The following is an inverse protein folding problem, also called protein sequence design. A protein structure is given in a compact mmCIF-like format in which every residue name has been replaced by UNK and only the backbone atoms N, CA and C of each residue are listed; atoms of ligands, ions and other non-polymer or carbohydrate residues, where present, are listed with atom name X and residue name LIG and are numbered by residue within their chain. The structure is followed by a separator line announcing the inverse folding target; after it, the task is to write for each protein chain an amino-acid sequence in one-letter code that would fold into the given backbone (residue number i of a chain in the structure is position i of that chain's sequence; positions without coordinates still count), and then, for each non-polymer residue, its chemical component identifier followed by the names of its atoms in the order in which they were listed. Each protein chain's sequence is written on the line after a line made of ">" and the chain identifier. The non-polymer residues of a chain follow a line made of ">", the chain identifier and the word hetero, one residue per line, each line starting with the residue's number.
data_IF_572188383775
#
_entry.id   IF_572188383775
#
_cell.length_a   1.000
_cell.length_b   1.000
_cell.length_c   1.000
_cell.angle_alpha   90.00
_cell.angle_beta   90.00
_cell.angle_gamma   90.00
#
_symmetry.space_group_name_H-M   'P 1'
#
loop_
_entity.id
_entity.type
_entity.pdbx_description
1 polymer ?
#
# COMPACT_ATOMS: atom_id res chain seq x y z
N UNK A 1 39.65 -2.56 56.26
CA UNK A 1 38.64 -1.40 55.43
C UNK A 1 38.92 -2.62 54.23
N UNK A 2 37.98 -2.81 53.66
CA UNK A 2 37.50 -3.41 52.08
C UNK A 2 37.26 -2.21 51.01
N UNK A 3 38.26 -2.20 49.81
CA UNK A 3 37.98 -1.42 48.91
C UNK A 3 36.07 -1.65 48.33
N UNK A 4 35.82 -0.78 48.73
CA UNK A 4 34.52 -0.43 47.41
C UNK A 4 35.03 -0.39 45.81
N UNK A 5 35.15 -1.75 45.25
CA UNK A 5 35.71 -1.60 44.11
C UNK A 5 35.06 -0.74 43.30
N UNK A 6 36.03 -0.28 42.35
CA UNK A 6 35.53 0.85 41.59
C UNK A 6 34.47 0.34 40.33
N UNK A 7 34.93 -1.21 40.10
CA UNK A 7 33.94 -1.30 39.30
C UNK A 7 32.44 -1.68 39.19
N UNK A 8 31.79 -1.41 40.12
CA UNK A 8 30.64 -1.15 40.35
C UNK A 8 30.29 0.41 40.04
N UNK A 9 30.79 1.07 40.23
CA UNK A 9 31.17 2.62 39.86
C UNK A 9 30.81 2.83 38.12
N UNK A 10 31.88 1.79 37.03
CA UNK A 10 31.81 1.70 36.15
C UNK A 10 31.33 0.61 35.37
N UNK A 11 30.70 -0.32 35.61
CA UNK A 11 30.08 -1.47 35.03
C UNK A 11 28.98 -0.88 34.34
N UNK A 12 28.12 -0.33 35.59
CA UNK A 12 26.86 0.26 34.45
C UNK A 12 27.28 1.13 32.95
N UNK A 13 28.10 1.52 33.51
CA UNK A 13 28.65 3.16 32.06
C UNK A 13 29.44 1.61 31.30
N UNK A 14 29.70 0.83 31.23
CA UNK A 14 30.69 -0.23 30.76
C UNK A 14 29.62 -0.74 29.82
N UNK A 15 28.73 -1.25 30.42
CA UNK A 15 27.35 -1.75 29.99
C UNK A 15 26.77 -1.09 28.96
N UNK A 16 26.26 0.15 29.29
CA UNK A 16 25.65 1.24 28.72
C UNK A 16 26.40 1.26 27.27
N UNK A 17 27.66 1.39 27.41
CA UNK A 17 28.62 1.68 26.12
C UNK A 17 28.56 0.15 25.16
N UNK A 18 29.11 -0.52 25.96
CA UNK A 18 28.95 -2.39 25.31
C UNK A 18 27.11 -2.19 24.51
N UNK A 19 26.09 -1.58 25.24
CA UNK A 19 24.45 -1.57 24.16
C UNK A 19 24.72 -0.58 23.30
N UNK A 20 25.38 0.28 23.73
CA UNK A 20 24.98 1.39 22.19
C UNK A 20 26.02 0.96 21.27
N UNK A 21 27.00 0.29 21.75
CA UNK A 21 27.97 -0.17 20.44
C UNK A 21 27.34 -1.22 19.49
N UNK A 22 26.84 -2.00 20.26
CA UNK A 22 26.00 -2.92 20.04
C UNK A 22 24.60 -2.60 18.78
N UNK A 23 23.80 -1.54 19.56
CA UNK A 23 23.09 -1.17 18.79
C UNK A 23 22.96 -0.31 17.54
N UNK A 24 24.31 0.16 17.76
CA UNK A 24 25.35 0.82 16.47
C UNK A 24 25.36 -0.08 15.59
N UNK A 25 25.97 -1.30 15.63
CA UNK A 25 26.63 -1.94 15.18
C UNK A 25 25.52 -2.89 14.30
N UNK A 26 24.12 -3.18 14.63
CA UNK A 26 23.30 -3.83 14.34
C UNK A 26 22.24 -3.04 13.58
N UNK A 27 22.45 -1.98 13.71
CA UNK A 27 21.50 -0.95 12.99
C UNK A 27 22.50 -0.48 11.25
N UNK A 28 23.70 -0.89 11.38
CA UNK A 28 24.92 -0.73 10.15
C UNK A 28 24.68 -2.08 9.67
N UNK A 29 24.50 -3.30 9.91
CA UNK A 29 24.31 -4.52 9.56
C UNK A 29 22.84 -4.57 8.61
N UNK A 30 21.50 -4.12 9.14
CA UNK A 30 20.08 -3.84 8.74
C UNK A 30 20.29 -2.89 7.81
N UNK A 31 20.64 -2.05 7.42
CA UNK A 31 20.53 -0.98 6.59
C UNK A 31 21.82 -1.02 5.44
N UNK A 32 22.80 -1.69 5.19
CA UNK A 32 23.32 -2.37 4.68
C UNK A 32 22.88 -4.01 3.32
N UNK A 33 21.88 -4.44 4.61
CA UNK A 33 21.14 -5.42 4.07
C UNK A 33 19.96 -5.11 3.57
N UNK A 34 19.68 -3.77 3.70
CA UNK A 34 18.50 -3.26 3.10
C UNK A 34 19.46 -2.65 1.63
N UNK A 35 20.16 -1.89 1.73
CA UNK A 35 20.88 -1.26 0.42
C UNK A 35 21.11 -2.18 -0.96
N UNK A 36 21.61 -3.26 -0.14
CA UNK A 36 21.65 -4.06 -1.09
C UNK A 36 20.45 -5.48 -1.50
N UNK A 37 19.38 -5.23 -0.65
CA UNK A 37 18.18 -5.94 -1.19
C UNK A 37 17.72 -4.74 -2.46
N UNK A 38 17.59 -3.27 -2.02
CA UNK A 38 17.13 -2.60 -3.13
C UNK A 38 17.88 -2.37 -4.29
N UNK A 39 19.24 -2.76 -4.28
CA UNK A 39 20.23 -2.26 -5.51
C UNK A 39 19.96 -3.35 -6.36
N UNK A 40 20.00 -5.03 -5.76
CA UNK A 40 19.11 -5.86 -6.10
C UNK A 40 17.55 -5.37 -7.44
N UNK A 41 16.84 -5.06 -6.76
CA UNK A 41 15.62 -4.74 -7.05
C UNK A 41 15.37 -3.61 -7.97
N UNK A 42 15.93 -3.06 -8.34
CA UNK A 42 16.14 -1.47 -9.02
C UNK A 42 16.06 -1.56 -9.97
N UNK A 43 14.81 -2.00 -11.36
CA UNK A 43 15.08 -2.28 -12.67
C UNK A 43 14.60 -3.75 -12.52
N UNK A 44 14.22 -4.26 -11.87
CA UNK A 44 14.31 -5.56 -11.65
C UNK A 44 12.72 -6.27 -10.68
N UNK A 45 12.12 -7.46 -11.01
CA UNK A 45 11.08 -7.97 -10.25
C UNK A 45 11.18 -7.66 -9.03
N UNK A 46 10.86 -6.98 -8.07
CA UNK A 46 11.08 -6.83 -6.88
C UNK A 46 9.75 -7.96 -6.28
N UNK A 47 8.38 -8.71 -6.75
CA UNK A 47 8.05 -9.53 -6.81
C UNK A 47 7.09 -10.02 -8.32
N UNK A 48 6.66 -11.36 -8.30
CA UNK A 48 6.44 -12.24 -9.71
C UNK A 48 5.28 -10.72 -10.42
N UNK A 49 5.69 -10.47 -11.43
CA UNK A 49 4.60 -9.19 -11.92
C UNK A 49 4.95 -8.06 -11.54
N UNK A 50 6.25 -7.62 -10.49
CA UNK A 50 6.08 -6.01 -9.84
C UNK A 50 7.52 -5.86 -10.56
N UNK A 51 7.89 -4.99 -11.05
CA UNK A 51 9.07 -4.13 -11.48
C UNK A 51 9.09 -2.90 -10.61
N UNK A 52 9.82 -2.44 -10.29
CA UNK A 52 10.56 -1.20 -9.27
C UNK A 52 11.49 -0.91 -9.87
N UNK A 53 11.46 0.73 -10.36
CA UNK A 53 12.60 1.47 -10.41
C UNK A 53 12.92 2.83 -10.00
N UNK A 54 13.74 3.13 -9.49
CA UNK A 54 13.77 4.67 -9.12
C UNK A 54 15.32 5.32 -9.10
N UNK A 55 15.16 6.44 -9.56
CA UNK A 55 16.49 7.60 -9.89
C UNK A 55 17.93 7.29 -8.90
N UNK A 56 17.23 7.97 -8.03
CA UNK A 56 18.56 7.60 -6.57
C UNK A 56 17.53 7.09 -5.39
N UNK A 57 18.54 6.34 -3.91
CA UNK A 57 17.83 6.26 -2.84
C UNK A 57 18.63 6.70 -1.78
N UNK A 58 18.20 7.25 -0.77
CA UNK A 58 18.94 7.63 0.21
C UNK A 58 18.76 7.07 1.75
N UNK A 59 19.44 6.02 2.31
CA UNK A 59 19.00 5.42 3.76
C UNK A 59 19.24 6.35 4.76
N UNK A 60 18.50 6.26 5.87
CA UNK A 60 19.05 7.14 6.94
C UNK A 60 18.03 6.09 8.12
N UNK A 61 17.44 7.11 9.52
CA UNK A 61 16.92 6.72 10.28
C UNK A 61 17.91 5.93 11.63
N UNK A 62 18.58 6.38 11.59
CA UNK A 62 20.29 5.49 12.79
C UNK A 62 19.46 6.22 14.16
N UNK A 63 19.24 5.09 15.04
CA UNK A 63 19.82 3.99 15.46
C UNK A 63 18.85 3.18 15.56
N UNK A 64 17.56 3.82 15.33
CA UNK A 64 16.12 2.78 15.83
C UNK A 64 15.32 2.73 15.05
N UNK A 65 15.43 3.18 13.72
CA UNK A 65 14.74 3.26 12.56
C UNK A 65 15.54 3.25 11.13
N UNK A 66 15.02 2.82 9.69
CA UNK A 66 15.31 2.33 8.83
C UNK A 66 13.92 3.08 7.76
N UNK A 67 14.74 4.61 7.11
CA UNK A 67 13.93 5.44 6.30
C UNK A 67 15.22 5.39 5.11
N UNK A 68 14.32 4.93 4.27
CA UNK A 68 14.29 4.86 2.88
C UNK A 68 13.90 6.06 1.70
N UNK A 69 14.56 6.98 1.33
CA UNK A 69 13.67 7.67 0.70
C UNK A 69 14.74 8.03 -1.28
N UNK A 70 13.28 7.48 -1.75
CA UNK A 70 13.96 7.42 -2.89
C UNK A 70 13.26 8.60 -4.06
N UNK A 71 13.63 8.73 -5.16
CA UNK A 71 13.14 9.89 -6.02
C UNK A 71 12.84 9.12 -7.52
N UNK A 72 12.02 9.83 -8.01
CA UNK A 72 11.58 9.23 -9.44
C UNK A 72 11.21 7.80 -9.35
N UNK A 73 10.38 7.45 -8.22
CA UNK A 73 10.00 6.18 -8.35
C UNK A 73 9.21 5.33 -9.30
N UNK A 74 9.38 4.41 -10.12
CA UNK A 74 8.03 3.87 -10.94
C UNK A 74 7.95 2.64 -10.45
N UNK A 75 6.64 1.82 -10.00
CA UNK A 75 6.33 0.95 -9.86
C UNK A 75 5.28 0.25 -11.17
N UNK A 76 5.70 -1.01 -11.71
CA UNK A 76 4.96 -1.23 -13.00
C UNK A 76 4.44 -2.79 -12.76
N UNK A 77 3.48 -3.15 -12.05
CA UNK A 77 2.83 -4.19 -12.23
C UNK A 77 2.13 -4.86 -13.20
N UNK A 78 2.21 -5.99 -13.77
CA UNK A 78 1.22 -6.44 -14.90
C UNK A 78 0.12 -6.51 -14.55
N UNK A 79 -1.38 -6.63 -15.24
CA UNK A 79 -2.59 -6.32 -14.93
C UNK A 79 -3.10 -7.57 -16.46
N UNK A 80 -4.31 -7.72 -16.00
CA UNK A 80 -5.01 -8.98 -17.09
C UNK A 80 -5.17 -8.06 -18.54
N UNK A 81 -4.80 -6.78 -18.74
CA UNK A 81 -5.17 -5.42 -19.86
C UNK A 81 -3.65 -5.08 -20.34
N UNK A 82 -2.56 -5.60 -19.69
CA UNK A 82 -1.00 -4.69 -19.70
C UNK A 82 -0.98 -4.25 -18.36
N UNK A 83 0.34 -3.29 -18.84
CA UNK A 83 0.68 -2.94 -17.15
C UNK A 83 0.19 -1.78 -16.91
N UNK A 84 -0.27 -1.91 -15.41
CA UNK A 84 -0.39 -0.29 -14.33
C UNK A 84 1.02 0.05 -14.39
N UNK A 85 1.36 1.09 -14.27
CA UNK A 85 2.19 2.13 -14.18
C UNK A 85 2.20 3.34 -12.88
N UNK A 86 2.81 3.41 -11.55
CA UNK A 86 2.92 4.64 -10.89
C UNK A 86 4.08 4.81 -10.96
N UNK A 87 4.05 6.09 -11.36
CA UNK A 87 5.03 6.86 -10.64
C UNK A 87 5.02 8.34 -9.62
N UNK A 88 6.08 8.07 -8.70
CA UNK A 88 5.96 9.09 -7.53
C UNK A 88 7.79 9.83 -7.64
N UNK A 89 7.31 11.25 -7.99
CA UNK A 89 8.59 12.43 -7.74
C UNK A 89 9.13 11.58 -6.56
N UNK A 90 8.78 11.71 -5.57
CA UNK A 90 9.24 11.49 -3.78
C UNK A 90 8.38 10.12 -3.58
N UNK A 91 9.12 9.23 -3.03
CA UNK A 91 8.53 8.18 -2.35
C UNK A 91 9.43 8.27 -0.58
N UNK A 92 9.21 7.67 0.44
CA UNK A 92 9.56 7.66 1.47
C UNK A 92 8.90 5.97 1.92
N UNK A 93 9.99 4.96 2.73
CA UNK A 93 9.63 4.10 3.65
C UNK A 93 10.72 4.13 4.57
N UNK A 94 9.40 4.05 5.52
CA UNK A 94 9.76 3.68 6.91
C UNK A 94 9.94 2.45 7.77
N UNK A 95 10.71 2.31 8.52
CA UNK A 95 10.81 0.80 9.09
C UNK A 95 11.33 1.13 10.52
N UNK A 96 10.43 0.35 11.64
CA UNK A 96 11.53 -0.13 12.89
C UNK A 96 12.16 -0.87 12.74
N UNK A 97 13.45 -0.48 13.48
CA UNK A 97 14.22 -1.81 13.48
C UNK A 97 13.94 -2.55 14.94
N UNK A 98 13.07 -2.45 15.20
CA UNK A 98 12.48 -3.19 17.03
C UNK A 98 10.91 -3.30 16.33
N UNK A 99 10.55 -4.15 17.51
CA UNK A 99 8.60 -3.94 17.62
C UNK A 99 8.55 -5.06 16.08
N UNK A 100 6.65 -4.84 16.09
CA UNK A 100 6.33 -5.14 15.07
C UNK A 100 7.15 -5.17 13.62
N UNK A 101 6.63 -5.96 12.84
CA UNK A 101 7.14 -5.65 11.38
C UNK A 101 6.14 -4.91 10.75
N UNK A 102 6.25 -3.93 10.87
CA UNK A 102 5.41 -2.52 10.33
C UNK A 102 6.34 -1.63 9.82
N UNK A 103 5.94 -1.26 8.21
CA UNK A 103 6.07 -0.81 7.11
C UNK A 103 5.41 0.71 6.71
N UNK A 104 5.64 1.59 6.76
CA UNK A 104 4.82 3.09 6.73
C UNK A 104 5.63 3.31 4.95
N UNK A 105 4.78 3.79 4.44
CA UNK A 105 5.28 4.39 3.31
C UNK A 105 4.60 5.76 2.83
N UNK A 106 5.51 6.85 2.15
CA UNK A 106 5.04 8.10 1.77
C UNK A 106 5.26 8.26 0.50
N UNK A 107 4.13 9.00 -0.23
CA UNK A 107 4.42 9.62 -1.39
C UNK A 107 4.04 11.00 -1.31
N UNK A 108 5.12 11.52 -2.04
CA UNK A 108 5.25 13.54 -2.29
C UNK A 108 5.66 13.63 -3.39
N UNK A 109 5.05 15.03 -3.77
CA UNK A 109 5.12 16.08 -4.87
C UNK A 109 4.34 15.17 -6.38
N UNK A 110 4.09 15.64 -7.08
CA UNK A 110 3.73 14.99 -8.57
C UNK A 110 3.27 13.53 -8.91
N UNK A 111 2.12 12.82 -8.64
CA UNK A 111 2.13 11.21 -8.96
C UNK A 111 1.31 10.88 -10.39
N UNK A 112 2.15 9.94 -11.06
CA UNK A 112 1.21 9.85 -11.97
C UNK A 112 0.73 8.28 -12.05
N UNK A 113 -0.13 8.14 -12.36
CA UNK A 113 -1.13 6.42 -12.52
C UNK A 113 -1.64 6.45 -13.60
N UNK A 114 -1.03 5.21 -14.14
CA UNK A 114 -1.67 4.59 -16.11
C UNK A 114 -2.12 3.94 -15.71
N UNK A 115 -3.06 2.95 -16.34
CA UNK A 115 -3.51 1.78 -16.58
C UNK A 115 -4.55 1.49 -17.96
N UNK A 116 -4.71 0.53 -18.25
CA UNK A 116 -5.82 0.02 -19.34
C UNK A 116 -7.41 -0.50 -18.90
N UNK A 117 -8.23 -0.34 -19.72
CA UNK A 117 -9.07 -0.36 -18.96
C UNK A 117 -9.97 -1.36 -20.38
N UNK A 118 -11.27 -1.91 -19.89
CA UNK A 118 -11.63 -3.06 -20.04
C UNK A 118 -11.65 -2.87 -21.92
N UNK A 119 -11.95 -1.64 -22.36
CA UNK A 119 -11.82 -1.52 -23.62
C UNK A 119 -10.89 -1.46 -24.38
N UNK A 120 -9.64 -1.80 -24.10
CA UNK A 120 -8.06 -1.22 -24.98
C UNK A 120 -7.90 0.30 -24.53
N UNK A 121 -8.13 1.37 -23.88
CA UNK A 121 -8.31 2.27 -24.09
C UNK A 121 -7.12 2.57 -22.63
N UNK A 122 -6.26 3.46 -22.79
CA UNK A 122 -5.41 3.80 -22.11
C UNK A 122 -6.01 5.14 -21.39
N UNK A 123 -5.52 4.82 -19.94
CA UNK A 123 -5.69 6.17 -19.29
C UNK A 123 -4.38 6.59 -18.42
N UNK A 124 -4.21 7.61 -17.59
CA UNK A 124 -3.82 8.33 -17.03
C UNK A 124 -3.90 9.32 -16.15
N UNK A 125 -3.92 9.32 -14.94
CA UNK A 125 -4.38 10.29 -13.84
C UNK A 125 -2.80 10.83 -13.26
N UNK A 126 -3.17 12.38 -13.35
CA UNK A 126 -1.96 12.65 -13.04
C UNK A 126 -2.20 13.85 -11.98
N UNK A 127 -1.99 13.71 -10.64
CA UNK A 127 -2.30 14.10 -9.70
C UNK A 127 -0.98 14.48 -8.60
N UNK A 128 -1.75 15.77 -7.64
CA UNK A 128 -0.82 16.09 -6.08
C UNK A 128 -1.44 15.89 -4.99
N UNK A 129 -1.20 14.86 -4.27
CA UNK A 129 -1.70 15.15 -2.80
C UNK A 129 -1.19 15.63 -1.85
N UNK A 130 -1.76 16.26 -1.00
CA UNK A 130 -1.18 17.11 0.04
C UNK A 130 -0.17 16.39 1.46
N UNK A 131 -1.49 14.80 1.37
CA UNK A 131 -0.61 13.37 1.90
C UNK A 131 -0.80 12.56 1.16
N UNK A 132 -0.29 11.06 1.22
CA UNK A 132 -0.20 10.16 0.67
C UNK A 132 0.85 9.23 1.56
N UNK A 133 0.49 8.18 2.18
CA UNK A 133 0.36 7.21 3.34
C UNK A 133 -0.05 5.91 3.37
N UNK A 134 1.02 5.27 3.29
CA UNK A 134 0.39 3.90 3.49
C UNK A 134 0.53 3.21 4.62
N UNK A 135 0.22 1.88 5.27
CA UNK A 135 1.27 1.10 5.96
C UNK A 135 0.60 -0.15 5.36
N UNK A 136 1.71 -1.10 6.20
CA UNK A 136 1.95 -2.67 5.73
C UNK A 136 2.36 -3.56 7.14
N UNK A 137 1.45 -4.27 7.83
CA UNK A 137 2.17 -4.82 8.69
C UNK A 137 1.97 -6.46 8.46
N UNK A 138 3.18 -6.91 8.60
CA UNK A 138 3.70 -8.42 8.27
C UNK A 138 3.34 -9.39 9.84
N UNK A 139 3.01 -10.39 9.13
CA UNK A 139 2.86 -11.20 10.21
C UNK A 139 3.17 -13.05 9.76
N UNK A 140 2.99 -13.81 10.14
CA UNK A 140 3.49 -15.54 10.28
C UNK A 140 2.97 -16.01 9.33
N UNK A 141 1.85 -15.47 8.40
CA UNK A 141 1.16 -15.78 7.15
C UNK A 141 1.65 -14.79 5.93
N UNK A 142 2.58 -13.69 6.23
CA UNK A 142 2.72 -12.88 5.06
C UNK A 142 2.10 -11.46 5.58
N UNK A 143 1.83 -10.65 4.38
CA UNK A 143 1.00 -9.27 4.68
C UNK A 143 -0.47 -9.41 5.42
N UNK A 144 -0.66 -9.10 6.53
CA UNK A 144 -1.53 -9.05 7.64
C UNK A 144 -2.57 -8.24 7.47
N UNK A 145 -2.33 -6.64 7.15
CA UNK A 145 -2.88 -5.56 7.09
C UNK A 145 -2.19 -4.51 6.10
N UNK A 146 -2.73 -4.18 5.34
CA UNK A 146 -2.36 -2.75 4.30
C UNK A 146 -3.62 -1.80 4.70
N UNK A 147 -3.11 -0.50 4.97
CA UNK A 147 -3.89 0.67 4.74
C UNK A 147 -3.36 1.96 3.86
N UNK A 148 -4.63 2.13 3.40
CA UNK A 148 -3.18 3.25 1.99
C UNK A 148 -4.63 4.88 2.50
N UNK A 149 -4.59 5.94 2.87
CA UNK A 149 -4.79 7.50 2.65
C UNK A 149 -4.03 8.15 2.06
N UNK A 150 -5.11 8.79 0.97
CA UNK A 150 -5.17 10.08 0.67
C UNK A 150 -5.80 11.37 0.68
N UNK A 151 -5.32 12.23 1.15
CA UNK A 151 -6.16 13.82 1.55
C UNK A 151 -5.12 14.52 0.45
N UNK A 152 -6.17 16.03 0.25
CA UNK A 152 -6.61 16.94 -0.68
C UNK A 152 -5.54 16.45 -1.57
N UNK A 153 -6.23 15.96 -3.13
CA UNK A 153 -5.43 15.53 -3.89
C UNK A 153 -6.59 16.35 -5.40
N UNK A 154 -5.52 16.67 -5.73
CA UNK A 154 -6.25 17.32 -7.07
C UNK A 154 -5.11 16.94 -8.16
N UNK A 155 -5.67 17.01 -9.54
CA UNK A 155 -4.81 16.34 -10.66
C UNK A 155 -5.72 16.39 -11.99
N UNK A 156 -5.67 16.14 -12.94
CA UNK A 156 -5.77 15.66 -14.81
C UNK A 156 -6.02 14.33 -14.94
N UNK A 157 -7.26 14.52 -15.58
CA UNK A 157 -7.07 12.91 -16.28
C UNK A 157 -6.28 12.86 -17.65
N UNK A 158 -6.39 11.92 -18.40
CA UNK A 158 -5.96 11.95 -19.83
C UNK A 158 -6.14 12.63 -20.72
N UNK A 159 -7.82 13.44 -20.59
CA UNK A 159 -8.31 14.10 -21.13
C UNK A 159 -7.89 15.57 -20.99
N UNK A 160 -7.21 16.04 -20.16
CA UNK A 160 -7.10 17.23 -19.40
C UNK A 160 -7.89 18.06 -18.18
N UNK A 161 -8.80 16.95 -18.43
CA UNK A 161 -10.15 17.35 -17.04
C UNK A 161 -9.30 17.23 -15.73
N UNK A 162 -9.44 18.27 -15.35
CA UNK A 162 -9.51 18.54 -13.96
C UNK A 162 -10.50 17.65 -12.55
N UNK A 163 -9.82 17.10 -11.79
CA UNK A 163 -10.05 16.48 -10.69
C UNK A 163 -9.91 16.97 -9.23
N UNK A 164 -10.85 16.65 -8.13
CA UNK A 164 -10.63 16.85 -6.78
C UNK A 164 -10.68 15.71 -5.65
N UNK A 165 -10.22 15.27 -4.63
CA UNK A 165 -11.03 14.25 -3.86
C UNK A 165 -10.04 14.91 -2.37
N UNK A 166 -11.13 15.46 -1.94
CA UNK A 166 -10.44 15.54 -0.44
C UNK A 166 -9.71 14.17 0.43
N UNK A 167 -10.67 12.98 0.12
CA UNK A 167 -10.14 12.07 0.74
C UNK A 167 -10.17 10.59 0.17
N UNK A 168 -9.46 10.02 0.17
CA UNK A 168 -9.45 8.34 -0.50
C UNK A 168 -8.73 7.94 0.12
N UNK A 169 -9.34 6.37 0.58
CA UNK A 169 -8.80 5.53 1.73
C UNK A 169 -9.10 3.95 1.24
N UNK A 170 -8.04 3.31 1.43
CA UNK A 170 -8.17 1.88 1.06
C UNK A 170 -7.47 1.28 2.57
N UNK A 171 -8.47 0.03 2.83
CA UNK A 171 -8.09 -0.49 3.79
C UNK A 171 -8.17 -2.25 3.48
N UNK A 172 -7.31 -2.96 3.96
CA UNK A 172 -7.56 -4.93 3.83
C UNK A 172 -6.57 -4.88 4.65
N UNK A 173 -7.29 -6.07 5.61
CA UNK A 173 -6.85 -6.74 6.46
C UNK A 173 -7.47 -8.50 5.96
N UNK A 174 -6.17 -9.28 7.18
CA UNK A 174 -6.56 -11.12 7.06
C UNK A 174 -8.26 -11.12 8.51
N UNK A 175 -9.01 -11.79 8.01
CA UNK A 175 -9.92 -12.37 8.97
C UNK A 175 -9.47 -12.92 9.81
N UNK A 176 -9.52 -12.70 11.27
CA UNK A 176 -8.66 -13.45 12.48
C UNK A 176 -9.76 -14.96 12.29
N UNK A 177 -11.07 -14.78 12.27
CA UNK A 177 -12.01 -15.97 12.10
C UNK A 177 -12.78 -16.64 10.97
N UNK A 178 -11.78 -16.47 9.97
CA UNK A 178 -12.81 -16.68 8.51
C UNK A 178 -11.59 -17.04 7.40
N UNK A 179 -11.65 -17.68 6.97
CA UNK A 179 -10.30 -17.87 5.05
C UNK A 179 -10.41 -16.83 4.28
N UNK A 180 -10.92 -15.14 4.73
CA UNK A 180 -11.34 -13.98 4.49
C UNK A 180 -10.41 -13.00 4.33
N UNK A 181 -10.28 -11.96 3.55
CA UNK A 181 -9.94 -10.61 3.69
C UNK A 181 -10.47 -9.43 4.03
N UNK A 182 -11.12 -8.87 5.19
CA UNK A 182 -12.05 -7.76 5.13
C UNK A 182 -11.41 -6.62 4.15
N UNK A 183 -12.53 -6.19 3.75
CA UNK A 183 -11.51 -4.99 2.64
C UNK A 183 -12.61 -3.65 3.14
N UNK A 184 -12.05 -2.04 2.75
CA UNK A 184 -12.68 -0.93 3.18
C UNK A 184 -12.48 -0.35 1.82
N UNK A 185 -13.42 0.45 0.96
CA UNK A 185 -12.93 1.47 0.23
C UNK A 185 -13.68 2.68 0.55
N UNK A 186 -13.13 3.99 0.72
CA UNK A 186 -13.80 5.21 0.84
C UNK A 186 -13.12 6.45 0.35
N UNK A 187 -14.03 7.36 -0.41
CA UNK A 187 -13.99 8.44 -0.99
C UNK A 187 -14.75 9.72 -0.60
N UNK A 188 -14.47 10.95 -0.32
CA UNK A 188 -14.60 11.87 0.58
C UNK A 188 -14.64 12.88 -0.28
N UNK A 189 -16.30 13.74 -1.48
CA UNK A 189 -15.42 14.72 -1.96
C UNK A 189 -14.79 15.27 -2.81
N UNK A 190 -15.18 14.00 -4.01
CA UNK A 190 -14.53 13.46 -5.03
C UNK A 190 -15.44 14.44 -6.11
N UNK A 191 -14.86 15.71 -6.83
CA UNK A 191 -15.34 16.43 -7.72
C UNK A 191 -14.73 15.71 -9.41
N UNK A 192 -15.51 16.37 -10.44
CA UNK A 192 -15.53 15.47 -11.80
C UNK A 192 -14.89 13.80 -11.61
N UNK A 193 -15.57 12.81 -10.81
CA UNK A 193 -15.45 11.30 -10.59
C UNK A 193 -15.26 11.24 -12.52
N UNK A 194 -14.66 10.28 -12.73
CA UNK A 194 -15.52 9.22 -14.09
C UNK A 194 -16.79 8.63 -13.69
N UNK A 195 -17.38 8.56 -14.99
CA UNK A 195 -18.81 7.83 -15.12
C UNK A 195 -18.47 6.32 -14.36
N UNK A 196 -19.81 6.36 -13.50
CA UNK A 196 -20.89 6.78 -13.70
C UNK A 196 -21.64 8.15 -12.07
N UNK A 197 -21.00 8.17 -11.73
CA UNK A 197 -20.93 8.74 -10.56
C UNK A 197 -21.57 10.31 -10.58
N UNK A 198 -21.18 10.51 -11.38
CA UNK A 198 -21.86 12.09 -12.20
C UNK A 198 -20.72 12.99 -12.26
N UNK A 199 -20.75 14.35 -11.89
CA UNK A 199 -19.88 15.47 -11.63
C UNK A 199 -19.54 15.45 -10.26
N UNK A 200 -19.85 14.87 -9.36
CA UNK A 200 -19.68 14.97 -7.77
C UNK A 200 -20.17 13.69 -6.91
N UNK A 201 -19.15 13.08 -6.24
CA UNK A 201 -19.27 12.17 -5.13
C UNK A 201 -18.95 12.62 -3.66
N UNK A 202 -19.91 13.19 -2.90
CA UNK A 202 -20.11 13.47 -2.13
C UNK A 202 -19.22 12.75 -1.36
N UNK A 203 -20.04 11.24 -0.82
CA UNK A 203 -19.25 10.37 0.34
C UNK A 203 -19.56 8.98 -0.66
N UNK A 204 -18.85 7.74 -0.51
CA UNK A 204 -18.40 6.85 -0.62
C UNK A 204 -17.87 6.18 -0.05
N UNK A 205 -18.65 5.20 0.21
CA UNK A 205 -18.10 4.00 1.25
C UNK A 205 -18.68 2.54 0.88
N UNK A 206 -18.04 1.45 0.98
CA UNK A 206 -17.71 0.43 0.31
C UNK A 206 -16.55 -0.42 1.53
N UNK A 207 -17.52 -1.24 2.39
CA UNK A 207 -17.05 -2.83 2.82
C UNK A 207 -17.59 -4.03 2.58
N UNK A 208 -16.43 -4.92 2.28
CA UNK A 208 -16.35 -6.29 1.60
C UNK A 208 -15.42 -6.86 2.64
N UNK A 209 -15.68 -8.56 2.03
CA UNK A 209 -14.91 -9.65 2.49
C UNK A 209 -14.51 -10.32 0.82
N UNK A 210 -13.44 -11.18 0.65
CA UNK A 210 -13.09 -11.32 -0.30
C UNK A 210 -12.84 -12.76 0.37
N UNK A 211 -14.04 -13.77 0.03
CA UNK A 211 -13.90 -15.34 0.54
C UNK A 211 -12.42 -16.16 0.10
N UNK A 212 -12.46 -16.99 0.61
CA UNK A 212 -11.23 -18.29 0.04
C UNK A 212 -9.69 -17.30 0.13
N UNK A 213 -9.59 -16.64 1.04
CA UNK A 213 -8.59 -15.43 1.38
C UNK A 213 -7.04 -16.25 1.53
N UNK A 214 -7.47 -17.72 1.79
CA UNK A 214 -5.80 -18.14 1.45
C UNK A 214 -5.19 -18.56 -0.19
N UNK A 215 -5.77 -18.25 -0.93
CA UNK A 215 -5.77 -17.77 -2.42
C UNK A 215 -4.85 -16.82 -2.39
N UNK A 216 -4.96 -15.97 -1.69
CA UNK A 216 -3.69 -14.75 -1.76
C UNK A 216 -2.39 -14.95 -0.96
N UNK A 217 -2.47 -15.87 -0.23
CA UNK A 217 -1.19 -16.33 0.70
C UNK A 217 0.17 -16.11 0.38
N UNK A 218 0.15 -16.59 -0.91
CA UNK A 218 1.72 -16.71 -1.44
C UNK A 218 1.97 -15.46 -2.15
N UNK A 219 0.69 -14.61 -2.69
CA UNK A 219 1.05 -13.09 -2.86
C UNK A 219 1.56 -12.39 -1.93
N UNK A 220 0.67 -12.68 -1.05
CA UNK A 220 0.97 -11.99 0.50
C UNK A 220 2.29 -12.20 1.22
N UNK A 221 2.88 -13.23 0.42
CA UNK A 221 4.28 -13.36 1.02
C UNK A 221 5.59 -13.32 0.04
N UNK A 222 5.15 -12.37 -1.02
CA UNK A 222 5.55 -12.03 -2.50
C UNK A 222 6.08 -13.43 -3.04
N UNK A 223 5.77 -14.64 -2.96
CA UNK A 223 5.98 -15.45 -3.71
C UNK A 223 5.22 -15.88 -5.05
N UNK A 224 4.10 -15.23 -5.35
CA UNK A 224 3.66 -15.17 -6.51
C UNK A 224 3.02 -14.12 -7.28
N UNK A 225 2.77 -13.58 -8.08
CA UNK A 225 2.28 -12.64 -8.97
C UNK A 225 0.46 -12.22 -9.16
N UNK A 226 -0.22 -11.18 -9.03
CA UNK A 226 -1.13 -11.02 -8.80
C UNK A 226 -2.59 -12.06 -9.50
N UNK A 227 -1.53 -12.07 -10.95
CA UNK A 227 -2.56 -12.91 -11.85
C UNK A 227 -2.71 -14.25 -11.57
N UNK A 228 -1.86 -14.81 -10.91
CA UNK A 228 -1.80 -16.59 -10.12
C UNK A 228 -2.66 -16.27 -9.01
N UNK A 229 -2.45 -15.75 -8.49
CA UNK A 229 -3.69 -15.10 -6.74
C UNK A 229 -4.89 -15.20 -6.91
N UNK A 230 -5.15 -14.10 -8.40
CA UNK A 230 -6.49 -13.97 -9.43
C UNK A 230 -7.32 -15.56 -9.52
N UNK A 231 -6.34 -16.37 -10.36
CA UNK A 231 -6.69 -17.59 -10.95
C UNK A 231 -6.85 -18.47 -9.59
N UNK A 232 -6.56 -18.58 -8.82
CA UNK A 232 -6.30 -19.70 -7.67
C UNK A 232 -7.79 -19.62 -7.43
N UNK A 233 -7.73 -17.63 -6.67
CA UNK A 233 -9.10 -17.55 -6.20
C UNK A 233 -10.61 -18.00 -7.14
N UNK A 234 -10.34 -17.54 -8.37
CA UNK A 234 -11.46 -17.77 -8.71
C UNK A 234 -11.84 -19.26 -9.48
N UNK A 235 -10.73 -20.76 -9.23
CA UNK A 235 -10.98 -22.01 -9.25
C UNK A 235 -11.89 -22.19 -7.52
N UNK A 236 -11.14 -21.46 -6.80
CA UNK A 236 -11.75 -21.96 -5.20
C UNK A 236 -13.99 -21.48 -5.32
N UNK A 237 -14.11 -20.68 -6.65
CA UNK A 237 -15.63 -19.91 -6.64
C UNK A 237 -15.00 -19.09 -5.00
N UNK A 238 -13.74 -18.43 -5.33
CA UNK A 238 -13.64 -17.37 -4.32
C UNK A 238 -14.35 -15.73 -4.74
N UNK A 239 -15.39 -15.12 -4.06
CA UNK A 239 -16.39 -14.27 -4.22
C UNK A 239 -16.04 -12.77 -3.28
N UNK A 240 -16.13 -11.57 -3.82
CA UNK A 240 -16.14 -10.40 -2.84
C UNK A 240 -17.75 -10.40 -2.69
N UNK A 241 -17.97 -10.46 -1.25
CA UNK A 241 -19.23 -10.58 -0.77
C UNK A 241 -18.87 -8.53 -0.09
N UNK A 242 -20.36 -8.01 -0.43
CA UNK A 242 -19.81 -6.66 -0.05
C UNK A 242 -21.10 -6.22 1.53
N UNK A 243 -20.47 -6.04 2.59
CA UNK A 243 -21.54 -5.79 3.41
C UNK A 243 -22.33 -4.70 3.98
N UNK A 244 -21.75 -3.39 3.51
CA UNK A 244 -21.97 -2.36 3.60
C UNK A 244 -21.96 -1.27 2.41
N UNK A 245 -22.59 -0.33 1.70
CA UNK A 245 -22.55 0.18 0.52
C UNK A 245 -23.29 1.16 0.93
N UNK A 246 -22.63 2.70 0.78
CA UNK A 246 -23.01 4.09 1.15
C UNK A 246 -22.66 4.87 -0.17
N UNK A 247 -23.64 5.69 -0.76
CA UNK A 247 -23.21 6.35 -2.10
C UNK A 247 -23.91 7.18 -1.87
N UNK A 248 -22.89 8.53 -2.10
CA UNK A 248 -23.85 9.92 -2.01
C UNK A 248 -23.14 10.67 -3.32
N UNK A 249 -23.67 10.52 -4.72
CA UNK A 249 -23.21 11.76 -5.41
C UNK A 249 -24.06 12.27 -6.56
N UNK A 250 -24.00 12.83 -7.25
CA UNK A 250 -24.75 14.06 -8.40
C UNK A 250 -25.83 12.97 -8.82
N UNK A 251 -25.45 11.83 -9.58
CA UNK A 251 -26.03 11.05 -10.64
C UNK A 251 -26.43 9.64 -9.90
N UNK A 252 -26.24 9.42 -8.24
CA UNK A 252 -26.38 7.68 -7.72
C UNK A 252 -26.49 8.29 -6.22
N UNK A 253 -27.62 8.48 -5.54
CA UNK A 253 -28.24 7.99 -4.03
C UNK A 253 -28.09 6.69 -4.02
N UNK A 254 -27.19 5.54 -2.72
CA UNK A 254 -27.62 4.38 -2.61
C UNK A 254 -26.91 3.98 -1.59
N UNK A 255 -27.60 3.76 -0.32
CA UNK A 255 -27.78 3.16 0.74
C UNK A 255 -27.96 1.56 0.67
N UNK A 256 -26.74 1.08 0.36
CA UNK A 256 -27.55 -1.15 1.20
C UNK A 256 -26.67 -1.54 1.64
N UNK A 257 -27.23 -2.60 3.10
CA UNK A 257 -26.92 -3.07 3.72
C UNK A 257 -26.81 -4.61 2.99
N UNK A 258 -25.92 -5.34 3.11
CA UNK A 258 -26.07 -6.93 2.53
C UNK A 258 -25.38 -6.78 1.12
N UNK A 259 -25.52 -8.64 0.84
CA UNK A 259 -23.97 -9.16 -0.21
C UNK A 259 -24.55 -8.63 -2.06
N UNK A 260 -25.53 -8.05 -1.92
CA UNK A 260 -26.04 -7.73 -3.79
C UNK A 260 -25.77 -6.61 -3.97
N UNK A 261 -24.27 -5.75 -4.44
CA UNK A 261 -24.16 -4.88 -5.66
C UNK A 261 -24.96 -5.22 -6.25
N UNK A 262 -25.75 -3.86 -7.45
CA UNK A 262 -26.26 -4.48 -8.65
C UNK A 262 -25.24 -4.97 -9.40
N UNK A 263 -25.34 -5.53 -10.83
CA UNK A 263 -24.23 -6.21 -11.02
C UNK A 263 -22.99 -5.30 -12.04
N UNK A 264 -23.67 -4.20 -13.05
CA UNK A 264 -23.21 -2.63 -13.15
C UNK A 264 -22.33 -1.82 -11.76
N UNK A 265 -22.71 -1.93 -10.47
CA UNK A 265 -21.65 -1.18 -9.52
C UNK A 265 -20.83 -2.26 -9.40
N UNK A 266 -20.88 -3.54 -9.15
CA UNK A 266 -19.81 -4.38 -9.03
C UNK A 266 -18.60 -4.80 -10.10
N UNK A 267 -18.97 -4.35 -11.80
CA UNK A 267 -18.10 -4.29 -12.60
C UNK A 267 -16.97 -2.36 -12.37
N UNK A 268 -17.66 -1.91 -12.14
CA UNK A 268 -17.43 -0.53 -12.10
C UNK A 268 -16.53 -0.51 -10.68
N UNK A 269 -16.65 -1.35 -9.32
CA UNK A 269 -16.05 -1.11 -8.03
C UNK A 269 -14.51 -2.11 -8.30
N UNK A 270 -14.70 -2.79 -9.08
CA UNK A 270 -13.73 -4.01 -9.23
C UNK A 270 -13.34 -4.00 -11.12
N UNK A 271 -12.79 -2.80 -11.30
CA UNK A 271 -12.74 -2.93 -12.72
C UNK A 271 -11.05 -3.88 -13.31
N UNK A 272 -10.85 -4.90 -12.24
CA UNK A 272 -9.72 -5.60 -12.30
C UNK A 272 -10.24 -7.26 -11.95
N UNK A 273 -11.03 -6.73 -11.64
CA UNK A 273 -11.88 -8.40 -12.14
C UNK A 273 -12.41 -8.85 -13.30
#
# INVERSE_FOLDING_TARGET
>A
MRYSSRFWLYAPLVLFLGLALWVMGHWWILAKAMDSKLTAMNGHQAIPGVTVSWASKTISGFPFRVDVVFTDLLVRAEGPRGPITWHSDRFALHALTYGRAQDIFEAAGPQTLAWTDADNAPHQLSFLPATLHASAISGDQGLSRFDLDMMDAGGKDTNGAAFTAARVQFHLRHDPKADALDMMLSALDVKNPATPFGDHVKKLEIYGRVTEGSSFARLLEGRSGWMDAMRAWKHRNGEIVTDKVGIESTALTAEKAGPELQPGLRALLFPFY
#
